data_IF_614011072455
#
_entry.id   IF_614011072455
#
_cell.length_a   1.000
_cell.length_b   1.000
_cell.length_c   1.000
_cell.angle_alpha   90.00
_cell.angle_beta   90.00
_cell.angle_gamma   90.00
#
_symmetry.space_group_name_H-M   'P 1'
#
loop_
_entity.id
_entity.type
_entity.pdbx_description
1 polymer ?
#
# COMPACT_ATOMS: atom_id res chain seq x y z
N UNK A 1 104.33 12.22 -23.63
CA UNK A 1 104.76 12.78 -22.65
C UNK A 1 103.67 13.34 -22.37
N UNK A 2 102.83 13.46 -20.91
CA UNK A 2 102.78 13.97 -19.90
C UNK A 2 101.87 15.18 -20.57
N UNK A 3 100.43 15.52 -19.38
CA UNK A 3 100.11 15.64 -18.24
C UNK A 3 99.46 16.36 -18.09
N UNK A 4 98.06 16.20 -17.03
CA UNK A 4 97.48 15.85 -15.88
C UNK A 4 96.95 17.54 -16.00
N UNK A 5 95.99 17.49 -14.88
CA UNK A 5 95.50 18.88 -14.43
C UNK A 5 94.48 18.55 -13.59
N UNK A 6 94.80 19.10 -12.57
CA UNK A 6 94.37 18.96 -10.83
C UNK A 6 92.81 19.05 -10.38
N UNK A 7 92.13 18.14 -9.70
CA UNK A 7 91.04 18.70 -8.94
C UNK A 7 90.65 19.31 -8.43
N UNK A 8 89.11 20.03 -7.80
CA UNK A 8 89.24 19.87 -6.58
C UNK A 8 87.51 20.25 -6.67
N UNK A 9 86.28 18.99 -6.06
CA UNK A 9 85.20 19.59 -6.00
C UNK A 9 84.37 18.73 -5.01
N UNK A 10 83.39 19.31 -4.06
CA UNK A 10 83.14 18.75 -3.05
C UNK A 10 82.20 18.38 -2.89
N UNK A 11 81.26 17.42 -2.19
CA UNK A 11 80.59 16.44 -1.87
C UNK A 11 79.44 16.95 -1.93
N UNK A 12 77.96 16.30 -2.71
CA UNK A 12 76.85 15.93 -2.70
C UNK A 12 76.73 14.24 -1.64
N UNK A 13 75.67 14.50 -0.79
CA UNK A 13 74.89 12.89 -1.39
C UNK A 13 73.34 13.43 -0.77
N UNK A 14 72.63 12.12 -1.39
CA UNK A 14 71.38 11.94 -1.94
C UNK A 14 70.26 11.76 -1.62
N UNK A 15 69.30 12.46 -2.21
CA UNK A 15 67.97 13.10 -2.14
C UNK A 15 67.09 12.12 -2.06
N UNK A 16 66.04 11.23 -1.56
CA UNK A 16 65.14 10.40 -1.66
C UNK A 16 63.90 10.85 -2.12
N UNK A 17 63.56 10.19 -3.01
CA UNK A 17 62.15 10.68 -4.13
C UNK A 17 60.99 10.01 -3.18
N UNK A 18 60.54 10.70 -1.94
CA UNK A 18 58.78 10.20 -1.69
C UNK A 18 57.93 10.43 -2.95
N UNK A 19 57.68 9.46 -4.06
CA UNK A 19 55.89 9.75 -3.97
C UNK A 19 54.83 9.84 -3.30
N UNK A 20 54.53 10.37 -2.79
CA UNK A 20 53.39 11.17 -2.17
C UNK A 20 51.91 10.75 -3.69
N UNK A 21 51.23 9.47 -3.16
CA UNK A 21 50.09 9.59 -3.92
C UNK A 21 49.30 9.76 -3.36
N UNK A 22 49.03 10.95 -3.77
CA UNK A 22 47.04 11.58 -3.17
C UNK A 22 46.68 10.52 -3.12
N UNK A 23 45.90 10.07 -2.15
CA UNK A 23 44.33 9.25 -2.05
C UNK A 23 43.14 10.12 -2.59
N UNK A 24 42.88 9.96 -3.45
CA UNK A 24 41.56 10.79 -3.95
C UNK A 24 40.51 10.07 -3.29
N UNK A 25 39.62 10.83 -2.08
CA UNK A 25 38.46 10.28 -1.87
C UNK A 25 37.46 10.14 -2.50
N UNK A 26 36.65 8.97 -2.75
CA UNK A 26 35.49 8.71 -3.76
C UNK A 26 34.29 10.54 -3.19
N UNK A 27 34.77 11.21 -3.84
CA UNK A 27 33.41 12.19 -4.23
C UNK A 27 32.00 11.14 -3.94
N UNK A 28 31.36 11.39 -3.17
CA UNK A 28 30.02 10.85 -3.40
C UNK A 28 28.83 11.89 -4.48
N UNK A 29 28.65 11.14 -5.41
CA UNK A 29 28.02 11.73 -6.82
C UNK A 29 27.30 12.88 -5.71
N UNK A 30 27.58 13.80 -6.14
CA UNK A 30 26.58 15.11 -5.96
C UNK A 30 24.89 14.55 -5.94
N UNK A 31 24.20 14.68 -4.93
CA UNK A 31 22.98 14.18 -5.45
C UNK A 31 22.21 15.21 -6.23
N UNK A 32 21.91 14.65 -7.67
CA UNK A 32 20.88 15.09 -8.39
C UNK A 32 19.67 15.25 -7.61
N UNK A 33 19.20 16.10 -7.73
CA UNK A 33 17.63 16.15 -6.76
C UNK A 33 17.07 15.73 -7.37
N UNK A 34 16.12 14.95 -6.40
CA UNK A 34 14.98 13.69 -6.70
C UNK A 34 14.51 14.32 -7.47
N UNK A 35 13.54 13.57 -8.77
CA UNK A 35 12.46 14.36 -9.41
C UNK A 35 11.33 13.63 -8.96
N UNK A 36 10.66 14.61 -8.19
CA UNK A 36 9.30 14.63 -8.15
C UNK A 36 8.10 15.18 -9.40
N UNK A 37 7.21 14.11 -9.67
CA UNK A 37 6.25 14.97 -10.72
C UNK A 37 4.97 15.81 -9.90
N UNK A 38 4.07 16.35 -10.65
CA UNK A 38 3.23 17.19 -10.38
C UNK A 38 2.33 16.32 -10.03
N UNK A 39 1.16 16.87 -9.37
CA UNK A 39 0.15 16.00 -8.72
C UNK A 39 -0.88 15.75 -9.91
N UNK A 40 -1.39 16.60 -10.82
CA UNK A 40 -1.70 16.44 -11.99
C UNK A 40 -1.30 15.06 -13.02
N UNK A 41 -0.10 15.21 -12.90
CA UNK A 41 0.65 14.16 -13.92
C UNK A 41 0.38 12.92 -12.85
N UNK A 42 -0.01 12.44 -12.19
CA UNK A 42 -0.21 11.17 -11.48
C UNK A 42 -0.42 10.02 -12.16
N UNK A 43 -1.29 9.73 -13.23
CA UNK A 43 -1.57 8.70 -13.75
C UNK A 43 -0.69 8.85 -14.79
N UNK A 44 0.17 9.23 -15.23
CA UNK A 44 1.05 9.64 -16.20
C UNK A 44 2.28 9.78 -16.40
N UNK A 45 2.78 9.63 -15.16
CA UNK A 45 3.94 10.20 -14.57
C UNK A 45 5.13 9.13 -15.70
N UNK A 46 5.95 10.04 -16.15
CA UNK A 46 7.15 9.21 -16.65
C UNK A 46 7.97 8.42 -15.47
N UNK A 47 8.47 7.44 -16.28
CA UNK A 47 9.04 6.08 -15.35
C UNK A 47 9.94 6.97 -14.15
N UNK A 48 10.92 8.00 -14.59
CA UNK A 48 12.02 8.46 -14.19
C UNK A 48 11.38 9.73 -12.90
N UNK A 49 10.14 9.94 -12.53
CA UNK A 49 9.38 10.58 -12.05
C UNK A 49 8.71 9.45 -10.72
N UNK A 50 8.67 8.60 -11.11
CA UNK A 50 7.52 7.42 -10.25
C UNK A 50 7.96 7.02 -8.89
N UNK A 51 9.60 6.90 -8.74
CA UNK A 51 9.81 6.75 -7.57
C UNK A 51 9.78 7.75 -6.82
N UNK A 52 10.52 8.81 -7.33
CA UNK A 52 10.56 9.93 -6.35
C UNK A 52 9.45 10.59 -5.92
N UNK A 53 8.07 10.60 -6.77
CA UNK A 53 7.13 11.51 -6.53
C UNK A 53 6.43 10.49 -5.66
N UNK A 54 6.42 9.42 -5.33
CA UNK A 54 5.30 8.43 -3.93
C UNK A 54 5.74 8.22 -3.26
N UNK A 55 7.09 8.41 -3.04
CA UNK A 55 8.19 8.87 -1.75
C UNK A 55 7.95 9.90 -1.10
N UNK A 56 7.36 11.15 -1.65
CA UNK A 56 7.32 12.44 -1.53
C UNK A 56 5.52 13.15 -1.53
N UNK A 57 4.65 12.40 -1.64
CA UNK A 57 3.45 12.91 -1.74
C UNK A 57 3.13 13.87 -0.76
N UNK A 58 3.44 13.97 0.41
CA UNK A 58 3.60 15.05 1.28
C UNK A 58 3.91 16.38 0.68
N UNK A 59 4.80 16.63 -0.66
CA UNK A 59 5.11 17.73 -1.05
C UNK A 59 4.08 18.18 -2.06
N UNK A 60 3.03 17.18 -2.61
CA UNK A 60 2.21 17.12 -3.76
C UNK A 60 0.82 17.43 -3.11
N UNK A 61 0.07 17.20 -2.09
CA UNK A 61 -1.04 17.30 -1.25
C UNK A 61 -0.86 17.61 0.28
N UNK A 62 -2.05 18.27 1.00
CA UNK A 62 -2.25 18.46 1.70
C UNK A 62 -2.40 17.05 2.82
N UNK A 63 -1.73 16.97 3.48
CA UNK A 63 -1.73 15.93 4.49
C UNK A 63 -1.76 15.61 5.94
N UNK A 64 -2.27 14.65 6.80
CA UNK A 64 -2.28 14.92 8.12
C UNK A 64 -2.01 14.01 9.01
N UNK A 65 -0.74 13.62 9.64
CA UNK A 65 0.14 13.03 10.22
C UNK A 65 -0.50 11.90 11.00
N UNK A 66 -0.04 10.76 11.05
CA UNK A 66 -0.64 10.08 12.27
C UNK A 66 0.60 9.00 12.82
N UNK A 67 0.64 9.57 13.99
CA UNK A 67 1.41 9.66 15.35
C UNK A 67 1.90 7.87 15.52
N UNK A 68 2.84 7.71 15.50
CA UNK A 68 3.32 6.69 16.30
C UNK A 68 3.25 6.97 17.88
N UNK A 69 3.54 5.62 18.15
CA UNK A 69 3.65 5.64 19.79
C UNK A 69 4.78 5.86 20.52
N UNK A 70 5.22 6.58 21.82
CA UNK A 70 6.49 6.19 22.11
C UNK A 70 7.96 4.80 21.91
N UNK A 71 6.51 3.85 22.13
CA UNK A 71 7.06 2.24 22.22
C UNK A 71 7.47 2.00 20.49
N UNK A 72 8.77 1.83 20.29
CA UNK A 72 8.21 1.49 18.74
C UNK A 72 9.56 0.14 18.89
N UNK A 73 8.29 -0.89 18.71
CA UNK A 73 8.41 -2.27 18.87
C UNK A 73 9.33 -3.13 17.69
N UNK A 74 10.42 -3.88 17.99
CA UNK A 74 11.44 -3.95 16.92
C UNK A 74 10.78 -5.11 16.08
N UNK A 75 11.17 -5.10 15.04
CA UNK A 75 10.04 -6.77 14.07
C UNK A 75 11.40 -7.48 13.70
N UNK A 76 11.08 -8.71 14.60
CA UNK A 76 12.51 -10.02 14.59
C UNK A 76 12.71 -10.30 13.18
N UNK A 77 13.95 -10.46 13.18
CA UNK A 77 14.62 -11.17 11.69
C UNK A 77 14.65 -12.68 12.26
N UNK A 78 14.46 -13.46 10.91
CA UNK A 78 15.30 -15.00 10.72
C UNK A 78 16.08 -15.32 9.47
N UNK A 79 16.51 -16.37 9.36
CA UNK A 79 17.65 -16.89 8.40
C UNK A 79 16.74 -16.05 7.19
N UNK A 80 17.47 -15.48 6.38
CA UNK A 80 16.66 -15.68 4.61
C UNK A 80 16.46 -16.78 3.96
N UNK A 81 15.34 -17.35 3.06
CA UNK A 81 15.27 -17.86 2.58
C UNK A 81 15.35 -17.73 1.13
N UNK A 82 15.86 -18.67 0.39
CA UNK A 82 16.80 -18.36 -1.51
C UNK A 82 14.88 -18.64 -2.28
N UNK A 83 14.20 -17.48 -3.09
CA UNK A 83 13.23 -17.45 -3.31
C UNK A 83 13.56 -17.45 -4.96
N UNK A 84 13.06 -18.73 -5.64
CA UNK A 84 13.07 -19.54 -6.81
C UNK A 84 11.92 -19.07 -7.72
N UNK A 85 11.34 -18.55 -8.41
CA UNK A 85 10.30 -18.81 -9.31
C UNK A 85 10.30 -19.05 -10.64
N UNK A 86 9.62 -19.33 -11.50
CA UNK A 86 9.40 -19.67 -12.97
C UNK A 86 8.27 -18.22 -13.50
N UNK A 87 8.76 -17.98 -14.79
CA UNK A 87 7.72 -17.00 -15.67
C UNK A 87 8.99 -16.72 -16.55
N UNK A 88 7.87 -16.83 -18.05
CA UNK A 88 7.99 -17.11 -18.89
C UNK A 88 8.91 -17.90 -19.24
N UNK A 89 9.08 -18.87 -19.11
CA UNK A 89 9.91 -20.69 -18.75
C UNK A 89 11.28 -20.40 -18.42
N UNK A 90 11.57 -19.31 -17.44
CA UNK A 90 12.63 -19.00 -17.09
C UNK A 90 12.28 -19.07 -15.52
N UNK A 91 13.53 -19.93 -14.78
CA UNK A 91 13.85 -19.79 -13.37
C UNK A 91 14.53 -18.48 -12.69
N UNK A 92 13.69 -17.74 -11.97
CA UNK A 92 14.37 -16.52 -11.63
C UNK A 92 14.35 -16.19 -10.25
N UNK A 93 15.27 -15.14 -9.67
CA UNK A 93 15.84 -14.99 -8.01
C UNK A 93 14.85 -13.97 -7.91
N UNK A 94 15.19 -13.27 -6.53
CA UNK A 94 14.44 -11.97 -6.50
C UNK A 94 14.97 -11.25 -6.99
N UNK A 95 16.55 -10.78 -7.18
CA UNK A 95 16.57 -9.49 -7.84
C UNK A 95 16.20 -9.38 -9.62
N UNK A 96 16.02 -10.37 -10.28
CA UNK A 96 15.25 -10.59 -11.25
C UNK A 96 13.71 -10.23 -11.56
N UNK A 97 13.09 -10.66 -10.37
CA UNK A 97 12.11 -9.85 -9.82
C UNK A 97 11.75 -8.78 -10.16
N UNK A 98 12.15 -8.25 -8.97
CA UNK A 98 12.29 -6.81 -8.54
C UNK A 98 12.88 -5.56 -9.91
N UNK A 99 13.69 -6.19 -10.78
CA UNK A 99 13.80 -5.80 -11.87
C UNK A 99 12.71 -6.17 -12.70
N UNK A 100 12.06 -7.22 -12.87
CA UNK A 100 11.04 -6.98 -14.23
C UNK A 100 9.63 -6.49 -13.47
N UNK A 101 9.62 -6.28 -12.07
CA UNK A 101 8.26 -5.63 -12.15
C UNK A 101 8.60 -4.10 -11.33
N UNK A 102 9.59 -3.91 -11.45
CA UNK A 102 10.02 -2.43 -11.16
C UNK A 102 9.72 -2.24 -9.26
N UNK A 103 9.83 -2.93 -8.94
CA UNK A 103 9.88 -2.87 -7.44
C UNK A 103 11.14 -2.24 -6.87
N UNK A 104 10.36 -1.53 -5.66
CA UNK A 104 11.08 -0.10 -5.20
C UNK A 104 11.33 -0.28 -3.29
N UNK A 105 10.35 -1.62 -3.09
CA UNK A 105 10.34 -1.92 -1.61
C UNK A 105 9.84 -3.38 -1.79
N UNK A 106 10.70 -4.56 -1.45
CA UNK A 106 9.68 -5.86 -1.02
C UNK A 106 9.96 -6.16 0.62
N UNK A 107 9.60 -6.57 0.96
CA UNK A 107 9.20 -7.20 2.55
C UNK A 107 8.39 -8.64 2.51
N UNK A 108 9.33 -10.13 3.24
CA UNK A 108 8.12 -10.92 3.63
C UNK A 108 8.60 -11.56 4.87
N UNK A 109 7.08 -11.36 5.96
CA UNK A 109 7.09 -11.98 7.33
C UNK A 109 6.79 -13.18 7.31
N UNK A 110 7.24 -14.09 7.83
CA UNK A 110 7.12 -15.62 8.19
C UNK A 110 6.91 -15.63 9.85
N UNK A 111 5.89 -15.87 10.82
CA UNK A 111 5.36 -15.81 11.86
C UNK A 111 6.21 -14.65 12.62
N UNK A 112 5.71 -13.33 12.01
CA UNK A 112 6.13 -12.08 12.56
C UNK A 112 7.64 -11.37 12.23
N UNK A 113 8.51 -12.71 11.79
CA UNK A 113 9.60 -12.24 11.72
C UNK A 113 10.16 -12.14 10.51
N UNK A 114 10.95 -11.24 10.11
CA UNK A 114 11.27 -10.93 8.48
C UNK A 114 12.16 -12.23 8.34
N UNK A 115 11.86 -12.45 7.09
CA UNK A 115 12.18 -13.18 5.95
C UNK A 115 12.99 -12.85 4.99
N UNK A 116 12.85 -11.99 4.43
CA UNK A 116 13.38 -11.39 2.85
C UNK A 116 12.78 -9.97 3.10
N UNK A 117 13.77 -8.81 2.46
CA UNK A 117 13.62 -7.50 3.03
C UNK A 117 14.83 -6.35 2.13
N UNK A 118 14.25 -6.31 1.17
CA UNK A 118 15.07 -5.44 -0.12
C UNK A 118 14.57 -3.91 -0.40
N UNK A 119 14.76 -3.12 -0.79
CA UNK A 119 14.48 -1.61 -0.98
C UNK A 119 15.63 -1.44 -2.41
N UNK A 120 15.29 -0.92 -3.20
CA UNK A 120 15.41 -0.27 -5.00
C UNK A 120 15.19 1.08 -4.94
N UNK A 121 15.57 1.60 -6.34
CA UNK A 121 14.86 3.19 -6.60
C UNK A 121 15.76 4.38 -5.43
N UNK A 122 16.64 4.01 -4.71
CA UNK A 122 16.71 5.02 -3.49
C UNK A 122 16.16 5.02 -2.66
N UNK A 123 15.32 3.85 -2.30
CA UNK A 123 14.06 3.44 -1.08
C UNK A 123 14.98 2.89 -0.16
N UNK A 124 14.95 3.22 0.99
CA UNK A 124 15.43 2.36 2.48
C UNK A 124 14.63 2.00 3.83
N UNK A 125 15.06 1.83 4.64
CA UNK A 125 14.05 1.12 5.78
C UNK A 125 13.48 2.30 6.56
N UNK A 126 13.80 3.85 6.15
CA UNK A 126 13.08 4.39 6.52
C UNK A 126 12.28 5.47 6.08
N UNK A 127 12.19 5.25 4.65
CA UNK A 127 11.35 5.63 3.45
C UNK A 127 9.96 5.68 3.80
N UNK A 128 8.97 6.31 3.51
CA UNK A 128 7.40 6.35 3.92
C UNK A 128 7.02 6.41 2.17
N UNK A 129 6.31 5.29 1.81
CA UNK A 129 6.09 5.52 0.36
C UNK A 129 3.90 5.22 0.62
N UNK A 130 3.52 5.82 -0.32
CA UNK A 130 1.91 6.03 -0.51
C UNK A 130 1.23 4.57 -1.01
N UNK A 131 0.57 4.38 -0.25
CA UNK A 131 -0.40 3.13 -0.30
C UNK A 131 -0.86 2.68 -1.45
N UNK A 132 -1.51 3.98 -1.84
CA UNK A 132 -2.69 3.83 -3.52
C UNK A 132 -3.77 3.14 -2.45
N UNK A 133 -4.46 2.40 -3.14
CA UNK A 133 -5.56 1.74 -3.04
C UNK A 133 -5.15 0.60 -1.93
N UNK A 134 -4.13 0.47 -0.93
CA UNK A 134 -3.98 -0.12 -0.11
C UNK A 134 -4.44 -0.16 1.12
N UNK A 135 -4.91 1.14 1.39
CA UNK A 135 -5.43 2.39 2.57
C UNK A 135 -6.78 1.93 2.65
N UNK A 136 -7.44 1.16 1.80
CA UNK A 136 -9.10 1.11 1.45
C UNK A 136 -8.90 -0.07 2.58
N UNK A 137 -8.30 -0.70 2.74
CA UNK A 137 -8.24 -2.34 3.63
C UNK A 137 -7.92 -1.56 5.06
N UNK A 138 -7.25 -0.49 5.62
CA UNK A 138 -7.19 0.35 6.48
C UNK A 138 -8.39 0.87 6.92
N UNK A 139 -8.89 1.59 5.55
CA UNK A 139 -10.00 2.55 6.43
C UNK A 139 -11.00 1.44 6.48
N UNK A 140 -11.22 0.54 6.19
CA UNK A 140 -12.47 -0.75 6.62
C UNK A 140 -11.68 -1.07 7.97
N UNK A 141 -11.09 -1.47 8.48
CA UNK A 141 -10.48 -1.57 9.59
C UNK A 141 -10.58 0.09 10.34
N UNK A 142 -11.00 0.55 10.08
CA UNK A 142 -11.03 1.76 11.02
C UNK A 142 -12.70 1.56 11.23
N UNK A 143 -13.57 1.21 10.17
CA UNK A 143 -15.10 0.58 10.33
C UNK A 143 -15.10 -0.32 11.60
N UNK A 144 -14.51 -1.49 11.10
CA UNK A 144 -14.44 -2.61 12.30
C UNK A 144 -13.80 -1.74 13.97
N UNK A 145 -12.85 -1.38 13.60
CA UNK A 145 -12.61 -0.70 15.14
C UNK A 145 -13.99 -0.18 15.90
N UNK A 146 -14.63 0.88 14.83
CA UNK A 146 -15.68 1.60 15.14
C UNK A 146 -17.08 0.85 15.94
N UNK A 147 -16.96 -0.50 15.14
CA UNK A 147 -17.86 -1.26 15.19
C UNK A 147 -17.75 -1.69 16.75
N UNK A 148 -16.41 -2.42 16.71
CA UNK A 148 -16.07 -2.63 18.31
C UNK A 148 -16.17 -1.67 19.30
N UNK A 149 -15.86 -0.61 19.19
CA UNK A 149 -16.47 0.31 20.24
C UNK A 149 -17.63 1.00 20.53
N UNK A 150 -18.95 0.51 19.32
CA UNK A 150 -19.93 0.42 19.23
C UNK A 150 -20.77 2.20 19.10
N UNK A 151 -19.73 2.50 18.42
CA UNK A 151 -19.91 3.71 17.88
C UNK A 151 -20.08 3.63 16.46
N UNK A 152 -20.20 2.64 15.45
CA UNK A 152 -21.03 1.74 14.44
C UNK A 152 -21.97 0.87 15.10
N UNK A 153 -23.39 0.79 15.30
CA UNK A 153 -24.07 -0.32 16.19
C UNK A 153 -23.68 -1.58 15.43
N UNK A 154 -23.98 -1.25 13.72
CA UNK A 154 -23.67 -2.66 12.83
C UNK A 154 -23.71 -2.34 11.64
N UNK A 155 -22.50 -3.23 11.25
CA UNK A 155 -22.29 -2.91 9.61
C UNK A 155 -23.87 -3.08 8.30
N UNK A 156 -24.66 -3.93 9.49
CA UNK A 156 -26.11 -3.81 8.33
C UNK A 156 -27.02 -2.48 8.46
N UNK A 157 -25.86 -1.37 9.10
CA UNK A 157 -26.80 -0.40 9.67
C UNK A 157 -26.97 0.23 8.17
N UNK A 158 -27.79 1.26 7.57
CA UNK A 158 -28.01 1.43 6.55
C UNK A 158 -27.28 3.15 6.56
N UNK A 159 -26.23 2.86 5.38
CA UNK A 159 -24.94 4.44 5.60
C UNK A 159 -25.85 5.62 5.81
N UNK A 160 -26.63 5.70 5.36
CA UNK A 160 -27.46 7.18 5.76
C UNK A 160 -27.95 6.81 7.20
N UNK A 161 -27.74 6.22 7.99
CA UNK A 161 -27.99 6.75 9.49
C UNK A 161 -26.83 7.46 9.91
N UNK A 162 -25.68 7.71 9.42
CA UNK A 162 -24.23 8.23 10.24
C UNK A 162 -23.88 9.36 8.85
N UNK A 163 -24.41 9.24 7.67
CA UNK A 163 -23.99 10.32 6.66
C UNK A 163 -25.49 10.81 5.71
N UNK A 164 -25.88 11.27 6.69
CA UNK A 164 -27.34 12.10 6.40
C UNK A 164 -27.85 12.82 5.01
N UNK A 165 -26.20 13.30 4.67
CA UNK A 165 -25.68 13.74 3.25
C UNK A 165 -26.29 12.92 2.07
N UNK A 166 -26.17 11.76 2.32
CA UNK A 166 -26.73 10.78 0.90
C UNK A 166 -28.75 10.68 0.93
N UNK A 167 -28.78 10.46 1.78
CA UNK A 167 -30.72 10.50 2.05
C UNK A 167 -30.90 11.04 0.91
N UNK A 168 -32.17 10.70 0.20
CA UNK A 168 -32.76 10.24 -0.85
C UNK A 168 -32.14 10.71 -2.00
N UNK A 169 -30.90 9.42 -1.57
CA UNK A 169 -29.93 9.56 -2.81
C UNK A 169 -29.59 8.55 -3.57
N UNK A 170 -28.84 7.64 -3.99
CA UNK A 170 -28.26 6.26 -4.69
C UNK A 170 -27.81 5.30 -3.64
N UNK A 171 -27.55 5.81 -2.59
CA UNK A 171 -27.19 5.08 -1.09
C UNK A 171 -28.39 5.00 0.08
N UNK A 172 -29.88 5.25 -0.60
CA UNK A 172 -30.65 5.06 0.29
C UNK A 172 -31.10 3.07 0.54
N UNK A 173 -31.11 2.77 1.65
CA UNK A 173 -31.15 1.81 2.02
C UNK A 173 -29.77 0.90 2.14
N UNK A 174 -28.62 1.19 1.26
CA UNK A 174 -27.52 0.64 1.43
C UNK A 174 -27.07 0.94 2.80
N UNK A 175 -26.23 -0.69 3.11
CA UNK A 175 -25.98 -0.69 4.10
C UNK A 175 -24.12 -0.39 4.36
N UNK A 176 -23.42 -0.34 5.63
CA UNK A 176 -22.05 0.14 5.85
C UNK A 176 -21.23 -1.07 5.46
N UNK A 177 -22.53 -2.60 5.47
CA UNK A 177 -21.43 -3.96 5.01
C UNK A 177 -21.52 -3.53 3.03
N UNK A 178 -22.53 -2.95 2.69
CA UNK A 178 -22.81 -2.82 1.70
C UNK A 178 -21.39 -2.13 0.69
N UNK A 179 -21.23 -0.93 1.04
CA UNK A 179 -20.25 -0.34 0.83
C UNK A 179 -18.87 -0.93 1.12
N UNK A 180 -19.24 -1.71 2.04
CA UNK A 180 -17.54 -2.46 2.43
C UNK A 180 -17.24 -3.58 1.71
N UNK A 181 -18.27 -3.68 0.55
CA UNK A 181 -18.38 -4.93 -0.25
C UNK A 181 -17.97 -4.56 -1.51
N UNK A 182 -18.02 -3.04 -2.06
CA UNK A 182 -18.57 -2.37 -3.54
C UNK A 182 -19.56 -2.92 -4.46
N UNK A 183 -20.71 -3.12 -2.95
CA UNK A 183 -21.89 -3.47 -3.68
C UNK A 183 -22.70 -3.11 -3.55
N UNK A 184 -22.60 -1.34 -3.58
CA UNK A 184 -23.99 -0.69 -2.97
C UNK A 184 -24.99 -0.38 -4.46
N UNK A 185 -24.22 -0.91 -5.71
CA UNK A 185 -25.07 -1.12 -6.70
C UNK A 185 -25.11 0.80 -7.51
N UNK A 186 -24.39 1.76 -6.85
CA UNK A 186 -24.52 2.99 -6.94
C UNK A 186 -23.49 3.15 -8.56
N UNK A 187 -24.06 4.05 -9.44
CA UNK A 187 -23.42 4.00 -10.81
C UNK A 187 -21.78 5.16 -10.41
N UNK A 188 -20.83 4.23 -11.17
CA UNK A 188 -19.02 4.59 -10.78
C UNK A 188 -18.37 4.37 -11.71
N UNK A 189 -17.81 5.25 -12.49
CA UNK A 189 -16.80 4.68 -13.53
C UNK A 189 -15.38 5.01 -12.66
N UNK A 190 -14.64 4.24 -12.55
CA UNK A 190 -13.06 3.99 -11.98
C UNK A 190 -12.28 3.91 -12.67
N UNK A 191 -12.20 4.59 -14.13
CA UNK A 191 -11.56 4.63 -15.21
C UNK A 191 -10.41 5.58 -15.03
N UNK A 192 -9.23 5.03 -14.41
CA UNK A 192 -8.36 5.93 -14.04
C UNK A 192 -7.84 7.37 -15.18
N UNK A 193 -7.76 7.37 -16.64
CA UNK A 193 -7.17 7.69 -17.33
C UNK A 193 -8.17 8.52 -18.51
N UNK A 194 -9.43 8.01 -18.01
CA UNK A 194 -10.66 8.77 -18.82
C UNK A 194 -10.86 10.12 -18.11
N UNK A 195 -10.58 10.99 -18.60
CA UNK A 195 -10.74 12.39 -18.04
C UNK A 195 -12.51 12.53 -17.91
N UNK A 196 -13.49 11.92 -18.37
CA UNK A 196 -14.93 12.13 -18.20
C UNK A 196 -15.03 10.64 -16.94
N UNK A 197 -14.50 9.89 -16.22
CA UNK A 197 -15.04 9.17 -15.16
C UNK A 197 -14.96 10.00 -13.74
N UNK A 198 -15.71 9.48 -13.30
CA UNK A 198 -15.82 9.70 -11.63
C UNK A 198 -14.83 9.64 -11.37
N UNK A 199 -14.01 8.86 -11.24
CA UNK A 199 -12.57 8.77 -10.57
C UNK A 199 -11.96 10.20 -10.98
N UNK A 200 -11.68 10.37 -12.22
CA UNK A 200 -11.23 11.69 -12.79
C UNK A 200 -11.61 12.68 -12.04
N UNK A 201 -12.87 12.94 -11.77
CA UNK A 201 -13.94 14.02 -11.51
C UNK A 201 -13.13 14.05 -9.78
N UNK A 202 -13.28 13.02 -9.11
CA UNK A 202 -12.65 13.05 -7.90
C UNK A 202 -11.62 13.76 -7.47
N UNK A 203 -10.96 13.38 -8.35
CA UNK A 203 -9.12 13.57 -8.36
C UNK A 203 -8.66 15.26 -8.41
N UNK A 204 -9.82 15.88 -9.52
CA UNK A 204 -10.05 17.19 -9.64
C UNK A 204 -10.26 18.16 -8.47
N UNK A 205 -11.25 17.27 -7.95
CA UNK A 205 -12.12 17.98 -6.62
C UNK A 205 -11.25 18.24 -5.57
N UNK A 206 -10.14 16.90 -5.23
CA UNK A 206 -9.02 16.92 -4.55
C UNK A 206 -8.25 18.03 -5.26
N UNK A 207 -7.70 18.24 -6.18
CA UNK A 207 -6.63 19.11 -6.24
C UNK A 207 -7.47 20.75 -6.53
N UNK A 208 -8.71 20.88 -6.55
CA UNK A 208 -9.22 22.00 -6.40
C UNK A 208 -9.57 22.69 -5.10
N UNK A 209 -9.18 22.07 -3.99
CA UNK A 209 -9.16 21.82 -2.87
C UNK A 209 -10.37 22.25 -1.85
N UNK A 210 -11.39 21.78 -2.66
CA UNK A 210 -12.55 21.92 -1.68
C UNK A 210 -13.43 21.30 -0.86
N UNK A 211 -13.44 21.53 0.26
CA UNK A 211 -13.62 20.53 1.35
C UNK A 211 -15.03 19.96 1.37
N UNK A 212 -15.48 18.82 1.23
CA UNK A 212 -16.52 18.17 1.09
C UNK A 212 -17.42 17.65 -0.16
N UNK A 213 -16.51 18.26 -1.49
CA UNK A 213 -16.50 18.16 -2.50
C UNK A 213 -16.70 16.95 -3.08
N UNK A 214 -16.05 15.66 -2.60
CA UNK A 214 -15.77 13.87 -2.74
C UNK A 214 -17.10 14.17 -2.17
N UNK A 215 -17.75 14.23 -0.75
CA UNK A 215 -18.96 13.93 -0.34
C UNK A 215 -20.04 13.57 -1.33
N UNK A 216 -20.07 15.11 -1.76
CA UNK A 216 -20.89 15.81 -2.91
C UNK A 216 -21.56 15.09 -3.95
N UNK A 217 -20.28 15.12 -4.63
CA UNK A 217 -20.12 13.98 -5.30
C UNK A 217 -20.50 12.45 -5.24
N UNK A 218 -20.39 12.01 -4.32
CA UNK A 218 -20.63 10.66 -4.37
C UNK A 218 -22.66 10.91 -3.96
N UNK A 219 -22.98 11.66 -3.32
CA UNK A 219 -24.10 12.12 -2.89
C UNK A 219 -25.41 12.22 -4.47
N UNK A 220 -24.18 12.92 -5.71
CA UNK A 220 -25.01 13.29 -6.41
C UNK A 220 -24.96 12.20 -7.34
N UNK A 221 -24.68 10.68 -7.57
CA UNK A 221 -24.72 9.93 -8.21
C UNK A 221 -25.87 8.83 -8.34
N UNK A 222 -26.20 8.66 -9.36
CA UNK A 222 -27.59 7.73 -9.69
C UNK A 222 -27.07 6.13 -8.75
N UNK A 223 -28.28 5.52 -8.67
CA UNK A 223 -28.72 4.00 -8.89
C UNK A 223 -28.49 4.06 -9.98
N UNK A 224 -27.47 2.63 -10.15
CA UNK A 224 -27.65 1.68 -11.37
C UNK A 224 -28.07 0.27 -10.98
N UNK A 225 -27.73 -0.54 -9.97
CA UNK A 225 -27.89 -1.62 -9.63
C UNK A 225 -28.53 -1.42 -8.38
N UNK A 226 -29.24 -3.00 -8.08
CA UNK A 226 -29.72 -3.15 -6.47
C UNK A 226 -28.84 -2.83 -5.85
N UNK A 227 -28.95 -2.75 -4.57
CA UNK A 227 -27.75 -2.91 -3.65
C UNK A 227 -27.76 -4.61 -3.24
N UNK A 228 -26.58 -5.03 -3.05
CA UNK A 228 -25.95 -6.01 -2.40
C UNK A 228 -25.93 -7.09 -4.09
N UNK A 229 -25.90 -6.91 -4.87
CA UNK A 229 -26.54 -7.51 -6.10
C UNK A 229 -25.11 -7.63 -7.10
N UNK A 230 -24.62 -6.62 -7.12
CA UNK A 230 -23.27 -6.60 -8.23
C UNK A 230 -22.19 -5.86 -7.69
N UNK A 231 -20.78 -6.19 -7.80
CA UNK A 231 -19.86 -5.62 -8.00
C UNK A 231 -19.54 -4.65 -8.28
N UNK A 232 -19.05 -3.76 -7.92
CA UNK A 232 -18.40 -2.03 -8.37
C UNK A 232 -17.19 -1.45 -8.01
N UNK A 233 -16.04 -1.55 -8.29
CA UNK A 233 -15.13 -1.43 -7.61
C UNK A 233 -15.02 0.40 -7.60
N UNK A 234 -14.97 0.82 -6.31
CA UNK A 234 -15.20 2.18 -6.09
C UNK A 234 -14.20 2.49 -4.92
N UNK A 235 -13.23 4.01 -5.65
CA UNK A 235 -12.34 4.66 -4.89
C UNK A 235 -13.29 5.84 -4.60
N UNK A 236 -14.62 6.05 -4.93
CA UNK A 236 -15.43 6.88 -4.15
C UNK A 236 -15.72 6.14 -2.73
N UNK A 237 -16.14 5.10 -2.58
CA UNK A 237 -17.14 4.09 -1.65
C UNK A 237 -16.32 4.44 -0.79
N UNK A 238 -14.73 3.79 -1.03
CA UNK A 238 -13.93 3.96 0.18
C UNK A 238 -13.53 4.87 0.78
N UNK A 239 -14.10 6.20 0.32
CA UNK A 239 -13.63 7.86 0.86
C UNK A 239 -14.96 7.98 1.37
N UNK A 240 -15.75 7.37 1.32
CA UNK A 240 -17.26 7.19 2.27
C UNK A 240 -16.83 6.66 3.67
N UNK A 241 -16.18 5.71 3.70
CA UNK A 241 -15.68 4.86 4.68
C UNK A 241 -14.43 6.02 6.05
N UNK A 242 -13.73 7.08 5.23
CA UNK A 242 -13.19 7.60 6.04
C UNK A 242 -14.33 9.31 6.84
N UNK A 243 -15.33 9.14 5.63
CA UNK A 243 -16.23 10.35 6.34
C UNK A 243 -17.65 9.24 7.07
N UNK A 244 -17.44 8.10 7.30
CA UNK A 244 -18.24 7.35 8.13
C UNK A 244 -17.70 7.14 9.28
N UNK A 245 -16.02 6.82 9.34
CA UNK A 245 -15.60 7.12 10.82
C UNK A 245 -15.10 7.95 11.05
N UNK A 246 -15.14 9.21 10.64
CA UNK A 246 -15.42 10.78 11.18
C UNK A 246 -16.61 10.95 12.00
N UNK A 247 -17.72 10.67 11.03
CA UNK A 247 -19.07 10.90 11.59
C UNK A 247 -19.75 9.92 12.68
N UNK A 248 -18.98 8.83 12.90
CA UNK A 248 -19.90 8.25 14.04
C UNK A 248 -18.45 8.17 15.35
N UNK A 249 -17.29 8.68 15.26
CA UNK A 249 -16.19 8.52 15.80
C UNK A 249 -16.04 9.74 16.91
N UNK A 250 -16.45 11.06 15.78
CA UNK A 250 -15.88 12.67 16.14
C UNK A 250 -14.09 12.71 15.67
N UNK A 251 -13.75 11.87 15.68
CA UNK A 251 -12.12 11.64 15.27
C UNK A 251 -11.63 12.01 13.84
N UNK A 252 -10.96 12.72 13.17
CA UNK A 252 -9.94 12.54 11.61
C UNK A 252 -10.02 10.97 11.36
N UNK A 253 -9.72 10.61 10.50
CA UNK A 253 -9.81 8.81 10.02
C UNK A 253 -7.78 9.04 10.75
N UNK A 254 -7.05 9.96 10.89
CA UNK A 254 -5.47 10.02 10.96
C UNK A 254 -5.77 9.59 12.24
N UNK A 255 -6.39 10.64 13.15
CA UNK A 255 -6.37 10.20 14.76
C UNK A 255 -6.92 9.36 15.19
N UNK A 256 -8.12 8.90 14.89
CA UNK A 256 -8.43 7.53 14.79
C UNK A 256 -6.77 6.08 14.59
N UNK A 257 -6.58 6.55 13.65
CA UNK A 257 -5.76 5.06 13.37
C UNK A 257 -4.46 5.79 14.42
N UNK A 258 -4.46 6.92 14.55
CA UNK A 258 -3.11 6.54 15.43
C UNK A 258 -3.45 6.03 16.91
N UNK A 259 -4.52 6.88 17.52
CA UNK A 259 -5.07 6.31 18.58
C UNK A 259 -5.34 4.81 18.94
N UNK A 260 -6.04 4.37 17.88
CA UNK A 260 -6.45 2.83 18.38
C UNK A 260 -5.43 1.76 17.73
N UNK A 261 -4.77 2.13 16.58
CA UNK A 261 -3.83 1.12 16.01
C UNK A 261 -1.99 1.27 15.65
N UNK A 262 -2.42 2.84 15.44
CA UNK A 262 -0.63 3.45 15.21
C UNK A 262 0.41 3.18 16.45
N UNK A 263 -0.11 4.01 17.13
CA UNK A 263 0.10 4.43 18.39
C UNK A 263 0.91 3.33 18.99
N UNK A 264 -0.28 2.22 18.99
CA UNK A 264 0.10 0.87 19.80
C UNK A 264 0.45 -0.74 19.49
N UNK A 265 0.69 -0.15 18.40
CA UNK A 265 1.19 -1.65 17.48
C UNK A 265 2.98 -1.69 17.19
N UNK A 266 3.22 -0.09 17.94
CA UNK A 266 4.65 -0.38 17.91
C UNK A 266 5.44 0.14 16.70
N UNK A 267 4.40 0.71 16.01
CA UNK A 267 5.13 1.43 14.11
C UNK A 267 6.35 2.03 14.68
N UNK A 268 7.13 2.03 13.36
CA UNK A 268 8.93 3.02 13.17
C UNK A 268 8.59 3.98 12.77
N UNK A 269 7.76 4.70 12.21
CA UNK A 269 7.63 5.88 12.18
C UNK A 269 6.04 6.46 11.99
N UNK A 270 6.05 8.00 12.21
CA UNK A 270 5.23 8.19 11.62
C UNK A 270 4.61 8.48 10.41
N UNK A 271 2.60 8.11 9.65
CA UNK A 271 2.91 7.54 8.66
C UNK A 271 2.00 9.22 8.28
N UNK A 272 1.57 9.76 7.01
CA UNK A 272 1.10 10.73 6.77
C UNK A 272 -0.20 10.16 5.69
N UNK A 273 -0.99 11.14 5.60
CA UNK A 273 -2.77 10.64 5.36
C UNK A 273 -3.00 11.64 4.24
N UNK A 274 -3.09 12.01 2.64
CA UNK A 274 -3.57 13.05 2.10
C UNK A 274 -4.96 12.98 2.34
N UNK A 275 -5.08 14.36 2.14
CA UNK A 275 -6.06 14.69 2.85
C UNK A 275 -7.16 15.27 0.97
N UNK A 276 -8.41 15.12 1.42
CA UNK A 276 -9.22 16.12 0.58
C UNK A 276 -9.13 17.57 -0.36
N UNK A 277 -8.78 18.04 0.75
CA UNK A 277 -9.13 19.29 0.98
C UNK A 277 -7.53 19.70 2.23
N UNK A 278 -7.37 21.06 2.36
CA UNK A 278 -6.19 21.50 3.44
C UNK A 278 -7.37 21.30 4.87
N UNK A 279 -8.45 21.47 4.57
CA UNK A 279 -9.28 21.78 5.49
C UNK A 279 -10.37 20.87 6.09
N UNK A 280 -9.93 19.54 4.97
CA UNK A 280 -11.40 18.56 4.78
C UNK A 280 -10.52 16.61 5.76
N UNK A 281 -10.77 15.87 5.17
CA UNK A 281 -11.00 14.63 5.37
C UNK A 281 -9.94 13.44 4.51
N UNK A 282 -9.51 12.52 5.36
CA UNK A 282 -8.49 11.70 4.74
C UNK A 282 -9.11 11.06 3.95
N UNK A 283 -8.52 11.10 2.17
CA UNK A 283 -8.66 10.07 1.20
C UNK A 283 -8.83 8.70 1.72
N UNK A 284 -10.12 8.29 2.51
CA UNK A 284 -10.26 6.44 2.84
C UNK A 284 -9.82 5.97 1.45
N UNK A 285 -9.88 6.23 0.46
CA UNK A 285 -9.68 5.40 -1.04
C UNK A 285 -8.07 5.24 -1.76
N UNK A 286 -7.21 5.99 -1.17
CA UNK A 286 -5.95 6.29 -1.84
C UNK A 286 -5.01 7.39 -0.69
N UNK A 287 -3.66 6.75 -0.10
CA UNK A 287 -2.89 8.13 0.09
C UNK A 287 -2.41 7.76 1.57
N UNK A 288 -2.58 7.03 1.95
CA UNK A 288 -1.61 6.71 3.57
C UNK A 288 0.40 6.57 2.56
N UNK A 289 0.67 6.89 3.46
CA UNK A 289 2.13 6.74 3.55
C UNK A 289 2.79 6.41 4.52
N UNK A 290 3.39 5.66 4.71
CA UNK A 290 4.00 4.67 5.55
C UNK A 290 5.61 3.48 5.38
N UNK A 291 6.30 3.41 5.90
CA UNK A 291 7.61 2.59 5.79
C UNK A 291 7.14 0.93 5.30
N UNK A 292 8.13 0.36 5.29
CA UNK A 292 7.56 -1.10 4.33
C UNK A 292 7.08 -1.97 5.42
N UNK A 293 8.22 -1.89 6.87
CA UNK A 293 7.79 -2.61 7.60
C UNK A 293 6.38 -2.17 8.37
N UNK A 294 5.98 -1.07 8.27
CA UNK A 294 4.54 -0.31 9.34
C UNK A 294 3.35 -1.03 8.13
N UNK A 295 3.63 -0.80 7.18
CA UNK A 295 2.63 -1.86 6.21
C UNK A 295 2.69 -3.22 6.81
N UNK A 296 4.07 -4.03 7.09
CA UNK A 296 3.91 -5.23 7.65
C UNK A 296 3.35 -5.47 8.68
N UNK A 297 3.74 -4.47 9.70
CA UNK A 297 2.75 -4.75 11.40
C UNK A 297 1.27 -4.87 11.39
N UNK A 298 0.98 -3.37 10.28
CA UNK A 298 -0.78 -3.67 9.53
C UNK A 298 -1.03 -5.02 9.58
N UNK A 299 -0.12 -5.64 7.66
CA UNK A 299 -0.73 -6.57 8.23
C UNK A 299 -0.47 -7.98 8.95
N UNK A 300 0.30 -8.15 9.94
CA UNK A 300 0.70 -8.95 11.21
C UNK A 300 -0.73 -8.60 12.17
N UNK A 301 -0.55 -7.37 12.01
CA UNK A 301 -1.97 -7.07 13.48
C UNK A 301 -3.53 -7.93 12.24
N UNK A 302 -3.89 -7.69 11.30
CA UNK A 302 -4.81 -8.17 10.80
C UNK A 302 -4.58 -9.69 10.70
N UNK A 303 -3.58 -10.65 10.41
CA UNK A 303 -3.04 -11.71 10.40
C UNK A 303 -3.30 -12.49 11.89
N UNK A 304 -3.42 -11.41 12.93
CA UNK A 304 -3.38 -12.00 14.61
C UNK A 304 -5.09 -11.13 15.18
N UNK A 305 -6.35 -11.36 13.65
CA UNK A 305 -7.51 -10.95 14.34
C UNK A 305 -7.92 -9.89 15.00
N UNK A 306 -6.98 -8.69 14.57
CA UNK A 306 -6.97 -7.49 15.11
C UNK A 306 -6.77 -7.13 16.65
N UNK A 307 -5.74 -8.13 17.22
CA UNK A 307 -5.43 -8.18 18.77
C UNK A 307 -4.20 -6.97 18.75
N UNK A 308 -4.47 -6.35 19.78
CA UNK A 308 -2.69 -6.00 20.26
C UNK A 308 -2.78 -6.37 22.00
N UNK A 309 -1.97 -6.70 22.19
CA UNK A 309 -1.65 -6.63 23.74
C UNK A 309 -2.64 -7.69 24.52
N UNK A 310 -3.58 -8.28 23.55
CA UNK A 310 -4.35 -8.98 24.01
C UNK A 310 -5.65 -8.39 24.39
N UNK A 311 -5.86 -6.97 24.36
CA UNK A 311 -7.49 -6.08 23.92
C UNK A 311 -7.44 -6.23 22.34
N UNK A 312 -8.98 -6.68 22.11
CA UNK A 312 -9.10 -6.52 20.45
C UNK A 312 -9.69 -5.12 20.49
N UNK A 313 -8.86 -5.00 19.13
CA UNK A 313 -9.42 -3.93 18.59
C UNK A 313 -10.63 -3.80 17.66
N UNK A 314 -10.78 -5.10 17.03
CA UNK A 314 -11.35 -5.33 15.87
C UNK A 314 -12.58 -6.31 16.56
N UNK A 315 -13.94 -6.42 16.07
CA UNK A 315 -14.48 -7.44 16.76
C UNK A 315 -13.74 -9.16 16.37
N UNK A 316 -14.83 -9.92 17.25
CA UNK A 316 -13.76 -11.27 17.41
C UNK A 316 -14.34 -12.03 15.76
N UNK A 317 -13.41 -12.63 15.41
CA UNK A 317 -13.41 -13.17 13.97
C UNK A 317 -13.63 -12.26 12.98
N UNK A 318 -13.54 -10.64 13.17
CA UNK A 318 -13.24 -9.50 11.76
C UNK A 318 -12.54 -10.06 10.77
N UNK A 319 -11.40 -10.61 11.01
CA UNK A 319 -10.40 -11.12 10.18
C UNK A 319 -11.08 -12.21 9.19
N UNK A 320 -12.03 -12.96 9.74
CA UNK A 320 -12.93 -14.23 8.97
C UNK A 320 -13.89 -13.41 8.02
N UNK A 321 -14.63 -12.68 9.07
CA UNK A 321 -15.62 -11.37 7.97
C UNK A 321 -15.49 -10.72 7.65
N UNK A 322 -14.44 -10.20 7.32
CA UNK A 322 -13.81 -9.21 6.34
C UNK A 322 -13.31 -10.22 5.21
N UNK A 323 -12.46 -10.99 5.06
CA UNK A 323 -12.02 -11.67 3.90
C UNK A 323 -12.96 -13.28 3.96
N UNK A 324 -14.23 -13.12 3.65
CA UNK A 324 -14.90 -13.88 3.05
C UNK A 324 -15.92 -13.70 2.41
N UNK A 325 -16.07 -14.15 1.05
CA UNK A 325 -16.98 -14.11 0.10
C UNK A 325 -18.49 -15.32 0.95
N UNK A 326 -19.88 -14.95 0.81
CA UNK A 326 -20.73 -15.89 0.73
C UNK A 326 -20.68 -16.93 -0.93
N UNK A 327 -20.81 -17.85 -0.66
CA UNK A 327 -20.64 -19.27 -1.34
C UNK A 327 -22.17 -18.89 -2.38
N UNK A 328 -21.74 -18.99 -3.82
CA UNK A 328 -22.79 -18.50 -4.99
C UNK A 328 -22.86 -17.04 -5.41
N UNK A 329 -22.45 -16.36 -3.98
CA UNK A 329 -22.36 -15.15 -4.40
C UNK A 329 -21.57 -14.01 -5.36
N UNK A 330 -21.64 -12.76 -6.17
CA UNK A 330 -21.45 -12.19 -6.86
C UNK A 330 -20.01 -11.42 -6.03
N UNK A 331 -19.26 -11.77 -5.30
CA UNK A 331 -18.46 -11.29 -4.72
C UNK A 331 -17.09 -12.61 -4.56
N UNK A 332 -18.00 -13.84 -4.41
CA UNK A 332 -16.88 -15.44 -4.80
C UNK A 332 -15.68 -15.23 -5.79
N UNK A 333 -14.48 -15.82 -5.65
CA UNK A 333 -13.86 -15.86 -6.45
C UNK A 333 -13.80 -16.19 -7.97
N UNK A 334 -13.53 -15.58 -9.29
CA UNK A 334 -14.27 -15.42 -10.13
C UNK A 334 -15.08 -15.30 -10.71
N UNK A 335 -16.16 -14.30 -10.33
CA UNK A 335 -17.28 -13.93 -9.91
C UNK A 335 -17.34 -12.30 -10.03
N UNK A 336 -16.34 -11.60 -9.96
CA UNK A 336 -16.60 -10.22 -9.62
C UNK A 336 -16.67 -9.45 -10.89
N UNK A 337 -16.47 -10.19 -12.15
CA UNK A 337 -16.62 -9.26 -13.70
C UNK A 337 -16.64 -10.81 -14.57
N UNK A 338 -17.19 -10.10 -15.60
CA UNK A 338 -17.33 -11.18 -16.75
C UNK A 338 -16.18 -11.33 -17.29
N UNK A 339 -15.33 -12.65 -17.31
CA UNK A 339 -14.03 -13.06 -17.78
C UNK A 339 -13.18 -13.63 -17.07
N UNK A 340 -12.32 -13.91 -17.54
CA UNK A 340 -11.50 -14.47 -16.32
C UNK A 340 -10.36 -14.11 -15.00
N UNK A 341 -10.99 -12.83 -14.71
CA UNK A 341 -10.60 -12.46 -13.36
C UNK A 341 -10.69 -13.43 -11.91
N UNK A 342 -9.88 -13.58 -11.36
CA UNK A 342 -9.58 -15.22 -10.74
C UNK A 342 -9.92 -14.89 -9.02
N UNK A 343 -10.01 -13.39 -8.45
CA UNK A 343 -10.18 -13.13 -7.61
C UNK A 343 -11.19 -13.01 -6.93
N UNK A 344 -12.34 -12.61 -5.60
CA UNK A 344 -13.13 -12.44 -5.38
C UNK A 344 -12.75 -11.39 -3.93
N UNK A 345 -14.18 -10.70 -3.57
CA UNK A 345 -13.93 -9.28 -2.54
C UNK A 345 -14.57 -9.45 -1.65
N UNK A 346 -14.13 -9.21 -0.40
CA UNK A 346 -14.63 -9.09 0.91
C UNK A 346 -14.81 -7.69 1.57
N UNK A 347 -14.30 -7.20 2.40
CA UNK A 347 -14.85 -6.17 2.94
C UNK A 347 -13.25 -5.29 3.00
N UNK A 348 -13.09 -4.40 1.68
CA UNK A 348 -11.88 -4.32 0.85
C UNK A 348 -10.79 -4.87 0.95
N UNK A 349 -10.90 -6.17 0.61
CA UNK A 349 -10.22 -7.11 0.71
C UNK A 349 -10.25 -8.31 -0.71
N UNK A 350 -9.54 -7.95 -1.48
CA UNK A 350 -9.33 -8.93 -2.21
C UNK A 350 -8.95 -10.40 -2.05
N UNK A 351 -9.84 -11.55 -2.40
CA UNK A 351 -9.87 -12.71 -2.05
C UNK A 351 -9.74 -13.88 -2.89
N UNK A 352 -8.14 -14.64 -2.62
CA UNK A 352 -7.74 -16.23 -3.30
C UNK A 352 -9.21 -17.01 -4.15
N UNK A 353 -8.98 -17.43 -4.59
CA UNK A 353 -9.95 -18.50 -5.38
C UNK A 353 -9.21 -19.90 -4.21
N UNK A 354 -9.34 -20.77 -4.07
CA UNK A 354 -9.39 -21.57 -2.87
C UNK A 354 -8.86 -23.22 -3.98
N UNK A 355 -7.40 -23.79 -3.76
CA UNK A 355 -6.93 -24.84 -4.54
C UNK A 355 -5.95 -23.88 -5.52
N UNK A 356 -4.70 -25.03 -5.65
CA UNK A 356 -3.87 -25.04 -6.01
C UNK A 356 -4.27 -24.71 -7.66
N UNK A 357 -4.88 -25.27 -8.43
CA UNK A 357 -5.21 -25.23 -9.25
C UNK A 357 -5.40 -24.04 -10.04
N UNK A 358 -6.45 -23.36 -8.95
CA UNK A 358 -6.63 -21.58 -9.47
C UNK A 358 -5.68 -20.51 -9.14
N UNK A 359 -4.91 -20.52 -8.20
CA UNK A 359 -3.67 -19.47 -8.37
C UNK A 359 -2.32 -20.76 -7.60
N UNK A 360 -1.54 -21.55 -8.15
CA UNK A 360 -0.70 -22.33 -7.44
C UNK A 360 0.04 -21.77 -6.02
N UNK A 361 -0.14 -22.42 -5.04
CA UNK A 361 0.54 -22.04 -3.97
C UNK A 361 0.22 -20.92 -3.36
N UNK A 362 -1.10 -20.73 -3.33
CA UNK A 362 -1.66 -19.45 -2.59
C UNK A 362 -2.65 -19.71 -1.73
N UNK A 363 -3.13 -21.42 -1.47
CA UNK A 363 -3.87 -21.66 -0.80
C UNK A 363 -4.01 -21.34 0.97
N UNK A 364 -4.87 -21.85 1.53
CA UNK A 364 -5.42 -21.41 2.90
C UNK A 364 -5.89 -20.22 3.16
N UNK A 365 -7.15 -19.94 2.30
CA UNK A 365 -7.66 -18.50 2.72
C UNK A 365 -6.65 -17.33 2.20
N UNK A 366 -6.32 -16.83 1.41
CA UNK A 366 -5.26 -15.91 1.34
C UNK A 366 -6.05 -14.67 0.71
N UNK A 367 -6.12 -13.35 1.35
CA UNK A 367 -6.20 -12.29 0.60
C UNK A 367 -4.99 -11.66 1.00
N UNK A 368 -5.54 -10.56 -0.19
CA UNK A 368 -4.99 -8.67 -0.18
C UNK A 368 -5.73 -7.81 -0.14
N UNK A 369 -5.05 -6.70 0.20
CA UNK A 369 -4.89 -5.08 -0.36
C UNK A 369 -3.93 -4.87 -1.63
N UNK A 370 -4.72 -4.64 -2.59
CA UNK A 370 -4.13 -3.88 -3.81
C UNK A 370 -4.16 -2.39 -3.98
N UNK A 371 -3.08 -1.68 -4.34
CA UNK A 371 -2.61 -0.36 -5.15
C UNK A 371 -2.25 -0.70 -6.24
N UNK A 372 -3.27 0.32 -6.95
CA UNK A 372 -2.60 0.59 -8.49
C UNK A 372 -0.76 0.53 -8.59
N UNK A 373 -0.44 0.69 -9.83
CA UNK A 373 0.86 0.83 -9.92
C UNK A 373 1.70 0.01 -9.22
N UNK A 374 1.47 -1.61 -8.85
CA UNK A 374 2.10 -2.73 -8.45
C UNK A 374 2.19 -2.71 -7.00
N UNK A 375 0.97 -2.20 -5.63
CA UNK A 375 1.67 -1.81 -4.41
C UNK A 375 0.65 -3.08 -3.99
N UNK A 376 1.13 -4.03 -2.68
CA UNK A 376 0.69 -4.91 -2.84
C UNK A 376 0.95 -5.06 -0.96
N UNK A 377 -0.34 -5.71 -0.10
CA UNK A 377 -0.39 -6.36 0.95
C UNK A 377 -1.09 -7.57 1.37
N UNK A 378 -0.57 -8.80 1.06
CA UNK A 378 -1.08 -9.98 0.66
C UNK A 378 -0.31 -10.77 2.04
N UNK A 379 -1.70 -11.71 2.38
CA UNK A 379 -1.78 -12.38 3.82
C UNK A 379 -1.58 -13.61 3.67
N UNK A 380 -1.21 -15.02 4.23
CA UNK A 380 -1.63 -16.15 3.83
C UNK A 380 -2.07 -16.41 5.13
N UNK A 381 -3.07 -16.44 5.93
CA UNK A 381 -3.19 -16.78 7.14
C UNK A 381 -2.80 -18.50 7.47
N UNK A 382 -2.66 -19.34 6.70
CA UNK A 382 -2.57 -20.71 7.23
C UNK A 382 -1.39 -20.77 7.33
N UNK A 383 -0.14 -20.38 6.63
CA UNK A 383 1.53 -20.55 5.67
C UNK A 383 1.79 -19.53 7.31
N UNK A 384 1.13 -18.41 7.75
CA UNK A 384 1.46 -17.16 8.30
C UNK A 384 2.46 -16.15 8.04
N UNK A 385 2.16 -15.68 6.74
CA UNK A 385 3.09 -15.26 5.67
C UNK A 385 2.03 -13.88 5.67
N UNK A 386 2.97 -12.60 5.84
CA UNK A 386 2.73 -11.33 5.01
C UNK A 386 3.76 -10.73 4.09
N UNK A 387 2.94 -10.33 3.17
CA UNK A 387 3.63 -9.77 1.94
C UNK A 387 3.08 -8.70 1.64
N UNK A 388 4.78 -7.62 1.57
CA UNK A 388 4.55 -6.48 1.25
C UNK A 388 5.36 -5.62 0.34
N UNK A 389 4.66 -4.88 -1.24
CA UNK A 389 5.64 -4.75 -2.28
C UNK A 389 5.16 -3.41 -2.86
N UNK A 390 6.00 -2.48 -2.94
CA UNK A 390 6.06 -1.47 -3.31
C UNK A 390 7.10 -1.48 -5.16
N UNK A 391 5.95 -0.62 -5.79
CA UNK A 391 6.25 -1.03 -7.29
C UNK A 391 6.13 0.32 -7.68
N UNK A 392 6.68 0.48 -9.36
CA UNK A 392 6.46 1.89 -9.99
C UNK A 392 5.85 1.45 -11.53
N UNK A 393 4.89 0.45 -11.52
CA UNK A 393 4.59 -0.08 -13.26
C UNK A 393 4.01 1.28 -13.57
N UNK A 394 4.42 1.03 -15.42
CA UNK A 394 4.08 2.19 -15.94
C UNK A 394 2.75 2.90 -16.24
N UNK A 395 2.00 1.71 -15.64
CA UNK A 395 0.44 1.75 -15.95
C UNK A 395 -0.46 1.84 -14.58
N UNK A 396 -1.90 2.53 -13.99
CA UNK A 396 -2.17 2.09 -13.03
C UNK A 396 -2.90 0.93 -12.88
N UNK A 397 -3.62 0.86 -13.82
CA UNK A 397 -4.13 -0.90 -14.21
C UNK A 397 -3.18 -2.44 -13.95
N UNK A 398 -4.01 -3.07 -13.46
CA UNK A 398 -3.14 -4.65 -13.16
C UNK A 398 -2.78 -5.04 -14.46
N UNK A 399 -1.83 -5.58 -15.00
CA UNK A 399 -1.38 -6.10 -15.83
C UNK A 399 -0.26 -7.50 -16.11
N UNK A 400 0.12 -8.12 -16.97
CA UNK A 400 0.72 -9.54 -16.50
C UNK A 400 1.72 -9.49 -15.38
N UNK A 401 2.32 -8.44 -14.89
CA UNK A 401 3.29 -8.23 -13.53
C UNK A 401 2.40 -8.66 -11.89
N UNK A 402 1.16 -8.70 -11.98
CA UNK A 402 0.09 -9.06 -11.50
C UNK A 402 0.30 -10.59 -10.92
N UNK A 403 0.35 -11.41 -12.39
CA UNK A 403 0.46 -12.50 -12.46
C UNK A 403 2.24 -13.01 -11.66
N UNK A 404 2.94 -12.54 -12.58
CA UNK A 404 4.32 -12.78 -12.02
C UNK A 404 4.80 -11.97 -10.45
N UNK A 405 4.35 -11.33 -9.92
CA UNK A 405 4.02 -10.82 -8.36
C UNK A 405 3.38 -12.43 -7.56
N UNK A 406 1.98 -13.14 -7.91
CA UNK A 406 1.52 -14.09 -7.07
C UNK A 406 2.82 -15.01 -7.80
N UNK A 407 2.90 -15.38 -8.75
CA UNK A 407 3.73 -16.68 -9.25
C UNK A 407 5.54 -16.62 -7.93
N UNK A 408 5.93 -15.17 -7.54
CA UNK A 408 7.01 -15.15 -6.86
C UNK A 408 6.74 -14.71 -5.72
N UNK A 409 5.14 -14.30 -5.37
CA UNK A 409 4.69 -14.68 -3.66
C UNK A 409 4.63 -15.99 -3.07
N UNK A 410 3.91 -16.98 -4.27
CA UNK A 410 3.93 -18.34 -4.20
C UNK A 410 4.66 -18.88 -4.05
N UNK A 411 6.07 -18.72 -5.03
CA UNK A 411 6.93 -19.44 -4.35
C UNK A 411 8.49 -18.96 -2.86
N UNK A 412 7.28 -18.13 -2.33
CA UNK A 412 8.25 -17.09 -1.40
C UNK A 412 7.55 -17.95 -0.49
N UNK A 413 6.29 -18.04 -0.18
CA UNK A 413 5.72 -19.29 0.86
C UNK A 413 6.12 -20.60 0.82
N UNK A 414 6.32 -20.81 -0.45
CA UNK A 414 6.49 -22.43 -0.63
C UNK A 414 7.61 -22.57 0.24
N UNK A 415 8.81 -21.61 -0.07
CA UNK A 415 9.89 -21.58 0.32
C UNK A 415 10.17 -21.36 2.12
N UNK A 416 9.19 -21.03 2.74
CA UNK A 416 8.79 -21.32 3.84
C UNK A 416 8.13 -21.61 4.68
N UNK A 417 7.67 -22.86 4.25
CA UNK A 417 7.59 -23.81 4.79
C UNK A 417 8.03 -24.42 5.08
#
# INVERSE_FOLDING_TARGET
MTTLQRCSTALLPAAIALLLGACASPSTPADKPERIGRAQDLYELPPAYQAGTYRNMDELFYTRTVHRGAQVLPLPRRSEVPVQYTADGQRLGVEAFMQRNQVSGLLILKDGKVALERYAMGNDASTRWTSFSVVKSISSTLVGAAVQQGKIASVNDPITRYLPQLKGGAYDGVSVEQVLQMSSGVAWDETYRDPQSDRRRMFELQLANDPGALLKQMSALKKAQAPGTTFNYSTGESHLQSELVHAATGMTASDYLSERIWARLGMERDAFWQLDSRAGQEIGSSGLSATLRDYGRFGQFILDDGVINGERILPAGWLQHATRAPTGSHLEPGKLYDGDYALGYGYQWWLFPTGAAALPNHDGGVFEAQGIFGQFLYINPKEKVVAVIWSTWPKPEMDEREMETYAFIGAAVEALR
#
